data_IF_261129692417
#
_entry.id   IF_261129692417
#
_cell.length_a   1.000
_cell.length_b   1.000
_cell.length_c   1.000
_cell.angle_alpha   90.00
_cell.angle_beta   90.00
_cell.angle_gamma   90.00
#
_symmetry.space_group_name_H-M   'P 1'
#
loop_
_entity.id
_entity.type
_entity.pdbx_description
1 polymer ?
#
# COMPACT_ATOMS: atom_id res chain seq x y z
N UNK A 1 11.28 -25.61 -50.01
CA UNK A 1 11.31 -26.18 -49.29
C UNK A 1 12.37 -25.82 -48.29
N UNK A 2 12.49 -24.50 -47.10
CA UNK A 2 11.54 -24.56 -46.19
C UNK A 2 12.24 -23.19 -45.31
N UNK A 3 11.17 -22.33 -45.36
CA UNK A 3 10.65 -22.04 -44.01
C UNK A 3 11.59 -22.09 -42.91
N UNK A 4 12.25 -21.06 -42.94
CA UNK A 4 12.40 -20.26 -41.53
C UNK A 4 12.29 -18.48 -41.52
N UNK A 5 10.36 -18.67 -41.84
CA UNK A 5 10.06 -17.07 -41.37
C UNK A 5 10.61 -16.00 -40.04
N UNK A 6 11.73 -15.36 -40.09
CA UNK A 6 11.80 -14.42 -39.00
C UNK A 6 10.62 -13.43 -38.57
N UNK A 7 10.47 -13.89 -37.84
CA UNK A 7 9.04 -13.22 -37.06
C UNK A 7 9.46 -11.76 -37.06
N UNK A 8 9.05 -10.62 -37.97
CA UNK A 8 8.93 -9.63 -37.78
C UNK A 8 7.83 -9.07 -36.02
N UNK A 9 8.87 -8.70 -34.93
CA UNK A 9 7.92 -8.25 -33.71
C UNK A 9 7.50 -6.91 -34.31
N UNK A 10 6.34 -6.98 -34.46
CA UNK A 10 5.71 -5.66 -34.76
C UNK A 10 5.16 -5.49 -33.71
N UNK A 11 5.24 -3.89 -33.11
CA UNK A 11 5.27 -3.40 -32.18
C UNK A 11 3.95 -2.85 -32.50
N UNK A 12 3.15 -3.44 -31.48
CA UNK A 12 1.57 -3.18 -31.41
C UNK A 12 1.64 -2.25 -29.97
N UNK A 13 1.11 -1.13 -30.15
CA UNK A 13 1.49 -0.69 -28.75
C UNK A 13 0.51 -1.17 -27.61
N UNK A 14 1.26 -0.85 -26.43
CA UNK A 14 0.63 -0.94 -24.92
C UNK A 14 -0.28 -0.17 -24.45
N UNK A 15 -1.72 0.31 -24.94
CA UNK A 15 -2.01 1.23 -23.83
C UNK A 15 -2.18 0.30 -22.72
N UNK A 16 -1.66 0.35 -21.95
CA UNK A 16 -1.36 -0.09 -20.63
C UNK A 16 -1.45 0.66 -18.95
N UNK A 17 -2.85 1.18 -19.08
CA UNK A 17 -3.24 2.17 -18.30
C UNK A 17 -3.41 1.32 -17.24
N UNK A 18 -2.61 1.32 -15.38
CA UNK A 18 -2.63 0.76 -14.35
C UNK A 18 -4.09 0.23 -14.17
N UNK A 19 -5.01 -0.53 -13.89
CA UNK A 19 -6.51 -0.96 -13.48
C UNK A 19 -6.78 0.46 -12.24
N UNK A 20 -5.93 0.83 -11.76
CA UNK A 20 -6.22 2.22 -10.46
C UNK A 20 -6.27 3.30 -11.39
N UNK A 21 -5.72 3.18 -12.73
CA UNK A 21 -5.83 4.58 -13.87
C UNK A 21 -7.56 4.83 -14.61
N UNK A 22 -7.64 3.14 -14.81
CA UNK A 22 -8.93 3.42 -15.51
C UNK A 22 -10.20 3.38 -14.22
N UNK A 23 -9.59 3.44 -13.28
CA UNK A 23 -10.78 3.30 -12.09
C UNK A 23 -10.95 4.76 -12.06
N UNK A 24 -9.98 5.69 -12.07
CA UNK A 24 -10.13 6.56 -11.59
C UNK A 24 -10.50 7.88 -12.92
N UNK A 25 -10.41 7.51 -14.01
CA UNK A 25 -11.07 8.33 -15.68
C UNK A 25 -12.17 7.31 -15.31
N UNK A 26 -12.76 6.16 -14.99
CA UNK A 26 -14.68 5.99 -15.42
C UNK A 26 -15.08 6.73 -14.65
N UNK A 27 -14.44 6.91 -12.86
CA UNK A 27 -15.04 7.20 -12.10
C UNK A 27 -15.17 8.81 -12.17
N UNK A 28 -14.55 9.34 -13.23
CA UNK A 28 -14.24 10.96 -13.15
C UNK A 28 -15.46 11.28 -14.03
N UNK A 29 -16.10 9.78 -15.21
CA UNK A 29 -16.85 10.36 -16.28
C UNK A 29 -18.19 10.13 -15.27
N UNK A 30 -18.27 10.14 -14.15
CA UNK A 30 -19.82 9.87 -13.40
C UNK A 30 -19.99 8.63 -13.26
N UNK A 31 -19.25 7.29 -13.66
CA UNK A 31 -19.97 5.96 -13.26
C UNK A 31 -19.82 5.36 -11.82
N UNK A 32 -20.88 4.94 -11.91
CA UNK A 32 -20.89 4.14 -10.58
C UNK A 32 -20.29 3.28 -10.37
N UNK A 33 -19.15 2.89 -8.72
CA UNK A 33 -18.65 1.66 -8.77
C UNK A 33 -18.83 0.07 -9.46
N UNK A 34 -20.35 -0.06 -9.28
CA UNK A 34 -20.57 -1.23 -9.97
C UNK A 34 -20.65 -1.13 -11.68
N UNK A 35 -20.87 -0.04 -12.13
CA UNK A 35 -20.55 0.47 -13.76
C UNK A 35 -18.99 -0.32 -13.77
N UNK A 36 -18.26 0.54 -13.24
CA UNK A 36 -16.44 0.23 -13.04
C UNK A 36 -16.27 -0.80 -13.10
N UNK A 37 -16.83 -1.72 -12.08
CA UNK A 37 -16.29 -3.26 -12.02
C UNK A 37 -16.96 -4.15 -13.08
N UNK A 38 -18.34 -3.72 -14.20
CA UNK A 38 -18.49 -4.22 -15.07
C UNK A 38 -17.71 -3.88 -16.33
N UNK A 39 -16.93 -2.47 -16.37
CA UNK A 39 -16.42 -2.42 -17.05
C UNK A 39 -15.15 -3.11 -17.56
N UNK A 40 -14.30 -3.15 -16.11
CA UNK A 40 -12.82 -3.17 -16.25
C UNK A 40 -13.44 -4.91 -16.06
N UNK A 41 -14.04 -5.59 -15.57
CA UNK A 41 -14.18 -7.21 -16.29
C UNK A 41 -14.58 -7.43 -17.73
N UNK A 42 -14.65 -6.60 -18.37
CA UNK A 42 -15.30 -6.37 -19.84
C UNK A 42 -13.63 -6.02 -20.59
N UNK A 43 -13.13 -5.40 -20.15
CA UNK A 43 -11.65 -5.35 -20.20
C UNK A 43 -10.68 -6.48 -19.89
N UNK A 44 -10.80 -7.28 -18.89
CA UNK A 44 -10.36 -9.04 -18.62
C UNK A 44 -9.84 -8.97 -17.42
N UNK A 45 -9.97 -7.35 -16.60
CA UNK A 45 -9.43 -7.85 -15.22
C UNK A 45 -9.81 -8.83 -14.07
N UNK A 46 -8.98 -9.06 -13.40
CA UNK A 46 -9.33 -10.23 -12.19
C UNK A 46 -10.28 -9.29 -11.39
N UNK A 47 -11.48 -9.91 -10.66
CA UNK A 47 -12.10 -9.32 -9.57
C UNK A 47 -10.99 -8.42 -8.75
N UNK A 48 -10.10 -9.23 -7.94
CA UNK A 48 -9.24 -9.02 -7.22
C UNK A 48 -8.54 -7.59 -7.27
N UNK A 49 -7.81 -8.20 -8.88
CA UNK A 49 -7.31 -6.36 -9.21
C UNK A 49 -8.33 -5.35 -9.35
N UNK A 50 -9.16 -5.62 -9.74
CA UNK A 50 -10.17 -4.43 -9.79
C UNK A 50 -11.07 -3.52 -8.57
N UNK A 51 -10.77 -4.74 -7.63
CA UNK A 51 -11.02 -4.52 -5.97
C UNK A 51 -9.73 -3.49 -4.89
N UNK A 52 -8.26 -4.17 -5.48
CA UNK A 52 -7.20 -3.46 -5.20
C UNK A 52 -7.21 -2.21 -5.96
N UNK A 53 -7.85 -2.12 -6.88
CA UNK A 53 -7.27 -1.01 -8.03
C UNK A 53 -8.42 0.44 -7.58
N UNK A 54 -9.53 0.00 -7.19
CA UNK A 54 -10.57 0.98 -6.50
C UNK A 54 -10.53 1.64 -4.94
N UNK A 55 -10.35 0.29 -4.03
CA UNK A 55 -9.30 1.35 -2.84
C UNK A 55 -8.39 1.97 -2.92
N UNK A 56 -7.55 1.82 -4.35
CA UNK A 56 -5.95 2.68 -4.28
C UNK A 56 -6.82 4.09 -4.87
N UNK A 57 -7.56 3.89 -5.92
CA UNK A 57 -8.28 5.08 -6.30
C UNK A 57 -8.90 5.92 -5.44
N UNK A 58 -9.35 5.14 -4.40
CA UNK A 58 -10.15 6.30 -3.01
C UNK A 58 -9.48 6.76 -2.63
N UNK A 59 -7.98 6.00 -2.10
CA UNK A 59 -7.35 7.02 -1.14
C UNK A 59 -5.93 7.88 -2.26
N UNK A 60 -5.91 7.66 -3.70
CA UNK A 60 -5.20 8.77 -4.64
C UNK A 60 -6.09 9.80 -4.54
N UNK A 61 -7.73 9.36 -4.71
CA UNK A 61 -8.96 10.66 -5.32
C UNK A 61 -8.97 11.62 -4.03
N UNK A 62 -8.74 10.81 -2.71
CA UNK A 62 -8.98 11.78 -1.73
C UNK A 62 -7.63 12.46 -0.98
N UNK A 63 -6.78 12.44 -1.79
CA UNK A 63 -5.39 12.77 -1.21
C UNK A 63 -5.46 14.63 -2.32
N UNK A 64 -6.16 14.43 -3.24
CA UNK A 64 -6.22 16.35 -4.27
C UNK A 64 -7.05 16.97 -3.34
N UNK A 65 -7.83 16.83 -2.48
CA UNK A 65 -8.76 17.66 -1.44
C UNK A 65 -8.62 16.90 -0.05
N UNK A 66 -7.26 17.38 0.26
CA UNK A 66 -7.51 17.67 1.67
C UNK A 66 -7.47 19.64 2.10
N UNK A 67 -7.95 20.50 3.56
CA UNK A 67 -7.50 20.95 3.79
C UNK A 67 -6.75 20.39 5.31
N UNK A 68 -5.10 20.26 5.54
CA UNK A 68 -4.96 19.89 6.94
C UNK A 68 -5.30 19.28 8.38
N UNK A 69 -4.06 18.97 9.10
CA UNK A 69 -4.21 17.86 10.06
C UNK A 69 -4.74 18.62 11.68
N UNK A 70 -5.48 18.97 11.89
CA UNK A 70 -5.57 19.40 13.63
C UNK A 70 -5.04 18.06 14.17
N UNK A 71 -4.39 18.65 15.60
CA UNK A 71 -4.18 17.70 16.64
C UNK A 71 -5.02 17.26 17.87
N UNK A 72 -5.19 15.96 18.23
CA UNK A 72 -6.33 15.53 19.48
C UNK A 72 -6.82 16.18 20.87
N UNK A 73 -8.17 16.84 20.60
CA UNK A 73 -8.61 17.45 21.98
C UNK A 73 -9.56 15.91 22.46
N UNK A 74 -9.18 16.01 24.16
CA UNK A 74 -10.27 15.15 24.76
C UNK A 74 -11.86 16.04 24.86
N UNK A 75 -12.73 14.80 24.82
CA UNK A 75 -13.86 15.11 25.29
C UNK A 75 -15.13 15.44 24.36
N UNK A 76 -16.03 14.75 24.30
CA UNK A 76 -17.66 15.13 23.51
C UNK A 76 -18.29 14.03 22.87
N UNK A 77 -18.98 13.98 23.68
CA UNK A 77 -20.80 12.99 22.86
C UNK A 77 -20.74 12.67 21.65
N UNK A 78 -20.83 11.19 21.30
CA UNK A 78 -21.24 10.98 19.93
C UNK A 78 -22.57 11.38 19.78
N UNK A 79 -22.80 12.36 18.86
CA UNK A 79 -24.23 11.83 18.00
C UNK A 79 -24.48 10.59 17.38
N UNK A 80 -26.08 10.22 17.14
CA UNK A 80 -26.48 8.61 16.56
C UNK A 80 -26.12 8.81 15.09
N UNK A 81 -25.94 7.90 14.34
CA UNK A 81 -26.23 8.28 12.94
C UNK A 81 -27.88 8.48 12.30
N UNK A 82 -27.80 8.93 11.63
CA UNK A 82 -28.95 8.96 10.36
C UNK A 82 -29.18 7.82 9.67
N UNK A 83 -30.48 7.60 9.50
CA UNK A 83 -30.62 6.65 8.42
C UNK A 83 -31.06 5.27 7.90
N UNK A 84 -32.09 4.22 9.41
CA UNK A 84 -32.13 3.22 8.59
C UNK A 84 -33.23 3.07 7.50
N UNK A 85 -32.92 2.33 6.35
CA UNK A 85 -34.37 2.15 5.33
C UNK A 85 -35.41 1.94 5.80
N UNK A 86 -36.51 2.57 5.35
CA UNK A 86 -37.77 2.53 5.36
C UNK A 86 -38.60 0.85 4.57
N UNK A 87 -38.61 0.30 5.02
CA UNK A 87 -40.20 -1.37 4.72
C UNK A 87 -40.85 -0.65 4.19
N UNK A 88 -40.79 -0.63 2.78
CA UNK A 88 -42.23 -0.74 1.79
C UNK A 88 -42.96 -1.53 2.27
N UNK A 89 -43.86 -1.02 2.50
CA UNK A 89 -45.52 -1.76 2.73
C UNK A 89 -45.86 -2.50 1.51
N UNK A 90 -46.11 -4.06 1.54
CA UNK A 90 -46.78 -5.39 0.86
C UNK A 90 -47.94 -5.14 0.84
N UNK A 91 -48.68 -4.54 -0.04
CA UNK A 91 -50.49 -4.84 0.74
C UNK A 91 -50.59 -6.60 0.29
N UNK A 92 -51.12 -6.50 0.97
CA UNK A 92 -51.38 -8.26 1.25
C UNK A 92 -53.33 -8.55 1.36
N UNK A 93 -53.91 -9.12 -0.27
CA UNK A 93 -55.63 -9.03 0.09
C UNK A 93 -55.87 -9.89 1.21
N UNK A 94 -57.01 -9.89 1.59
CA UNK A 94 -57.80 -10.45 2.88
C UNK A 94 -58.05 -11.67 2.68
N UNK A 95 -58.36 -12.93 3.29
CA UNK A 95 -58.22 -13.96 3.38
C UNK A 95 -59.91 -14.49 3.22
N UNK A 96 -60.47 -14.95 2.46
CA UNK A 96 -61.57 -15.15 2.65
C UNK A 96 -62.70 -15.84 3.51
N UNK A 97 -63.83 -14.99 3.76
CA UNK A 97 -64.51 -15.56 4.79
C UNK A 97 -65.28 -16.83 4.53
N UNK A 98 -64.94 -17.64 5.67
CA UNK A 98 -66.04 -19.00 5.37
C UNK A 98 -67.69 -18.89 5.53
N UNK A 99 -68.53 -19.43 4.37
CA UNK A 99 -69.85 -19.15 4.76
C UNK A 99 -70.16 -20.33 4.83
N UNK A 100 -71.15 -21.08 5.86
CA UNK A 100 -71.73 -22.75 6.11
C UNK A 100 -72.30 -22.76 5.77
N UNK A 101 -71.88 -23.57 4.16
CA UNK A 101 -72.98 -24.33 3.41
C UNK A 101 -73.57 -25.77 3.35
N UNK A 102 -74.60 -25.83 4.20
CA UNK A 102 -75.70 -26.83 4.04
C UNK A 102 -75.54 -27.81 3.27
N UNK A 103 -75.69 -29.13 3.68
CA UNK A 103 -75.51 -30.44 3.18
C UNK A 103 -76.94 -30.77 2.33
N UNK A 104 -76.70 -31.10 0.87
CA UNK A 104 -77.74 -32.30 0.88
C UNK A 104 -77.12 -33.77 0.73
N UNK A 105 -77.86 -35.11 0.81
CA UNK A 105 -77.56 -36.08 0.66
C UNK A 105 -77.46 -36.79 -0.72
N UNK A 106 -76.63 -37.26 -1.50
CA UNK A 106 -76.74 -38.00 -2.73
C UNK A 106 -75.53 -38.99 -2.73
N UNK A 107 -75.48 -40.66 -2.15
CA UNK A 107 -75.97 -41.78 -3.10
C UNK A 107 -75.06 -42.03 -4.47
N UNK A 108 -74.25 -43.18 -3.32
CA UNK A 108 -73.41 -44.08 -4.44
C UNK A 108 -73.22 -43.78 -5.63
N UNK A 109 -71.92 -43.74 -6.20
CA UNK A 109 -71.00 -43.65 -7.24
C UNK A 109 -69.77 -44.55 -6.80
N UNK A 110 -69.18 -45.26 -7.56
CA UNK A 110 -68.42 -46.13 -7.72
C UNK A 110 -66.99 -46.08 -7.47
N UNK A 111 -65.60 -46.32 -6.83
CA UNK A 111 -64.63 -46.34 -6.53
C UNK A 111 -63.60 -46.43 -7.94
N UNK A 112 -63.38 -44.96 -8.77
CA UNK A 112 -62.40 -45.05 -9.16
C UNK A 112 -60.92 -45.14 -9.38
N UNK A 113 -60.07 -46.17 -9.66
CA UNK A 113 -58.70 -46.33 -9.34
C UNK A 113 -57.95 -44.87 -9.43
N UNK A 114 -58.09 -43.49 -8.24
CA UNK A 114 -56.75 -42.71 -8.75
C UNK A 114 -55.62 -43.03 -8.45
N UNK A 115 -55.03 -42.89 -9.10
CA UNK A 115 -53.54 -43.05 -8.92
C UNK A 115 -53.42 -41.76 -8.10
N UNK A 116 -52.73 -42.58 -6.50
CA UNK A 116 -52.33 -41.76 -5.64
C UNK A 116 -50.73 -41.70 -5.78
N UNK A 117 -50.54 -40.05 -6.04
CA UNK A 117 -49.49 -39.50 -5.80
C UNK A 117 -49.24 -39.73 -4.29
N UNK A 118 -48.70 -40.16 -3.59
CA UNK A 118 -48.21 -40.28 -2.47
C UNK A 118 -47.52 -38.76 -2.12
N UNK A 119 -47.94 -38.50 -1.19
CA UNK A 119 -47.28 -36.84 -0.71
C UNK A 119 -46.51 -37.16 0.42
N UNK A 120 -45.62 -38.33 0.04
CA UNK A 120 -44.84 -38.46 1.56
C UNK A 120 -43.06 -38.90 0.83
N UNK A 121 -43.18 -39.06 -0.39
CA UNK A 121 -41.73 -39.65 -0.92
C UNK A 121 -40.94 -38.58 -2.13
N UNK A 122 -41.72 -37.49 -2.05
CA UNK A 122 -41.47 -36.52 -2.83
C UNK A 122 -40.41 -35.64 -2.38
N UNK A 123 -40.92 -34.98 -1.26
CA UNK A 123 -40.17 -33.98 -0.06
C UNK A 123 -38.99 -34.58 0.79
N UNK A 124 -39.31 -36.11 1.30
CA UNK A 124 -37.79 -36.44 1.68
C UNK A 124 -36.76 -37.15 0.70
N UNK A 125 -37.05 -37.03 -0.23
CA UNK A 125 -35.96 -37.17 -1.63
C UNK A 125 -35.17 -35.85 -1.34
N UNK A 126 -36.02 -34.82 -1.29
CA UNK A 126 -35.52 -33.32 -1.45
C UNK A 126 -34.83 -33.07 -0.27
N UNK A 127 -35.67 -33.33 0.97
CA UNK A 127 -34.80 -33.39 2.22
C UNK A 127 -33.32 -34.19 2.10
N UNK A 128 -33.62 -35.19 2.00
CA UNK A 128 -32.13 -35.90 1.84
C UNK A 128 -31.00 -35.37 0.99
N UNK A 129 -31.77 -34.59 -0.17
CA UNK A 129 -30.37 -34.18 -1.24
C UNK A 129 -30.34 -32.54 -0.58
N UNK A 130 -31.18 -31.96 -0.01
CA UNK A 130 -31.00 -30.75 0.76
C UNK A 130 -29.91 -31.13 1.91
N UNK A 131 -29.97 -32.16 2.62
CA UNK A 131 -28.85 -32.39 4.02
C UNK A 131 -27.68 -32.37 3.33
N UNK A 132 -27.35 -33.58 2.25
CA UNK A 132 -26.35 -33.82 1.58
C UNK A 132 -25.83 -32.26 0.97
N UNK A 133 -26.17 -31.86 0.68
CA UNK A 133 -25.78 -30.45 -0.17
C UNK A 133 -25.58 -29.33 0.85
N UNK A 134 -25.92 -29.28 2.42
CA UNK A 134 -25.88 -28.39 3.55
C UNK A 134 -24.54 -29.48 3.88
N UNK A 135 -24.24 -30.50 3.71
CA UNK A 135 -22.98 -30.70 4.97
C UNK A 135 -22.01 -30.88 3.61
N UNK A 136 -22.00 -30.82 2.47
CA UNK A 136 -21.12 -30.92 1.37
C UNK A 136 -21.06 -29.49 1.89
N UNK A 137 -21.26 -28.56 1.37
CA UNK A 137 -20.94 -26.95 1.73
C UNK A 137 -20.41 -26.57 3.15
N UNK A 138 -20.83 -27.26 4.03
CA UNK A 138 -20.70 -26.66 5.56
C UNK A 138 -19.24 -27.03 5.37
N UNK A 139 -18.93 -28.39 4.79
CA UNK A 139 -17.18 -28.93 5.01
C UNK A 139 -16.52 -28.55 4.34
N UNK A 140 -16.83 -28.04 3.37
CA UNK A 140 -16.20 -26.81 2.08
C UNK A 140 -15.67 -25.38 3.27
N UNK A 141 -17.06 -24.65 3.65
CA UNK A 141 -17.09 -23.63 4.26
C UNK A 141 -15.96 -23.83 5.63
N UNK A 142 -16.12 -24.96 6.25
CA UNK A 142 -15.18 -25.08 7.15
C UNK A 142 -13.74 -25.12 7.03
N UNK A 143 -13.25 -26.12 6.20
CA UNK A 143 -12.32 -26.27 5.83
C UNK A 143 -11.54 -24.52 5.05
N UNK A 144 -12.55 -23.89 4.72
CA UNK A 144 -11.95 -22.36 4.08
C UNK A 144 -11.80 -21.94 5.51
N UNK A 145 -12.89 -21.92 6.17
CA UNK A 145 -12.17 -20.80 7.52
C UNK A 145 -10.83 -21.82 8.11
N UNK A 146 -10.61 -22.99 8.36
CA UNK A 146 -9.58 -23.06 8.60
C UNK A 146 -8.24 -22.44 7.66
N UNK A 147 -8.06 -22.83 6.66
CA UNK A 147 -7.24 -22.16 6.17
C UNK A 147 -7.06 -20.76 6.65
N UNK A 148 -8.14 -19.83 6.67
CA UNK A 148 -8.06 -18.18 7.13
C UNK A 148 -7.37 -18.09 8.50
N UNK A 149 -7.84 -18.84 9.54
CA UNK A 149 -6.80 -19.44 10.47
C UNK A 149 -6.02 -19.57 10.66
N UNK A 150 -5.20 -20.26 9.73
CA UNK A 150 -3.83 -20.81 9.38
C UNK A 150 -3.15 -19.36 9.22
N UNK A 151 -3.69 -18.84 8.00
CA UNK A 151 -3.15 -17.71 7.05
C UNK A 151 -3.19 -16.78 8.75
N UNK A 152 -4.11 -16.45 9.05
CA UNK A 152 -3.96 -15.40 10.13
C UNK A 152 -2.88 -15.72 11.73
N UNK A 153 -2.97 -16.92 12.08
CA UNK A 153 -1.56 -17.06 12.63
C UNK A 153 -0.35 -16.92 11.78
N UNK A 154 0.18 -17.27 10.54
CA UNK A 154 0.97 -16.98 9.69
C UNK A 154 1.37 -15.59 9.98
N UNK A 155 0.01 -14.43 9.63
CA UNK A 155 0.15 -12.93 9.38
C UNK A 155 0.90 -12.50 10.77
N UNK A 156 -0.07 -13.32 11.82
CA UNK A 156 0.34 -12.62 13.13
C UNK A 156 1.97 -13.04 13.19
N UNK A 157 2.49 -13.93 13.01
CA UNK A 157 3.62 -14.28 13.29
C UNK A 157 4.59 -13.54 12.21
N UNK A 158 4.44 -13.21 11.09
CA UNK A 158 5.40 -12.15 10.24
C UNK A 158 5.22 -10.49 11.16
N UNK A 159 3.70 -10.26 11.60
CA UNK A 159 3.72 -8.70 12.11
C UNK A 159 4.60 -8.88 13.07
N UNK A 160 4.21 -9.37 14.27
CA UNK A 160 5.12 -9.99 15.52
C UNK A 160 7.15 -9.86 15.12
N UNK A 161 7.29 -10.82 13.88
CA UNK A 161 8.81 -10.41 13.37
C UNK A 161 9.14 -8.66 12.78
N UNK A 162 8.56 -8.18 12.17
CA UNK A 162 8.64 -7.31 11.57
C UNK A 162 8.65 -5.84 12.64
N UNK A 163 7.47 -6.05 13.72
CA UNK A 163 7.80 -5.19 14.59
C UNK A 163 9.41 -5.47 15.23
N UNK A 164 9.70 -6.71 15.83
CA UNK A 164 10.81 -6.47 16.03
C UNK A 164 11.89 -6.12 15.26
N UNK A 165 12.13 -6.47 14.00
CA UNK A 165 13.06 -5.72 12.79
C UNK A 165 12.77 -4.40 13.13
N UNK A 166 11.39 -3.72 13.33
CA UNK A 166 11.49 -2.26 13.33
C UNK A 166 12.22 -1.37 14.28
N UNK A 167 11.70 -2.17 15.95
CA UNK A 167 12.66 -1.92 16.82
C UNK A 167 13.97 -1.85 16.58
N UNK A 168 14.95 -2.82 16.17
CA UNK A 168 16.36 -3.35 16.40
C UNK A 168 16.25 -2.02 15.32
N UNK A 169 16.34 -1.92 14.48
CA UNK A 169 16.43 -1.03 12.99
C UNK A 169 16.51 0.31 13.87
N UNK A 170 15.34 0.46 14.52
CA UNK A 170 15.54 1.87 15.28
C UNK A 170 16.78 2.40 16.23
N UNK A 171 16.91 1.27 16.88
CA UNK A 171 17.91 0.99 18.23
C UNK A 171 19.59 1.27 17.58
N UNK A 172 19.49 0.47 15.96
CA UNK A 172 20.57 0.73 15.27
C UNK A 172 20.67 1.83 14.54
N UNK A 173 19.59 2.79 14.54
CA UNK A 173 19.55 4.08 13.35
C UNK A 173 20.01 4.91 14.66
N UNK A 174 19.77 4.51 16.09
CA UNK A 174 19.98 5.78 17.21
C UNK A 174 21.85 5.59 17.78
N UNK A 175 22.02 4.19 17.58
CA UNK A 175 23.32 4.56 17.68
C UNK A 175 23.84 4.94 16.36
N UNK A 176 23.59 4.69 15.35
CA UNK A 176 24.45 5.41 14.60
C UNK A 176 24.82 6.69 14.52
N UNK A 177 23.22 7.50 14.42
CA UNK A 177 23.05 8.89 15.21
C UNK A 177 24.05 9.52 16.22
N UNK A 178 24.05 8.49 17.25
CA UNK A 178 25.71 9.21 18.36
C UNK A 178 26.36 8.88 17.85
N UNK A 179 27.25 8.00 17.21
CA UNK A 179 28.26 7.79 16.31
C UNK A 179 28.71 8.81 15.26
N UNK A 180 27.45 8.70 14.50
CA UNK A 180 27.69 10.48 13.70
C UNK A 180 27.98 11.40 14.40
N UNK A 181 27.42 11.62 15.60
CA UNK A 181 27.29 13.31 16.11
C UNK A 181 29.05 13.03 16.96
N UNK A 182 29.00 12.39 17.82
CA UNK A 182 30.41 12.21 17.74
C UNK A 182 31.83 12.42 16.73
N UNK A 183 31.55 11.83 15.63
CA UNK A 183 32.22 12.12 14.80
C UNK A 183 32.37 13.31 14.16
N UNK A 184 31.62 13.75 14.03
CA UNK A 184 30.86 15.48 13.77
C UNK A 184 31.78 16.49 15.13
N UNK A 185 31.96 16.08 16.22
CA UNK A 185 32.55 16.71 17.29
C UNK A 185 34.17 16.25 17.25
N UNK A 186 34.31 15.31 16.79
CA UNK A 186 35.81 15.16 16.59
C UNK A 186 36.58 15.63 15.91
N UNK A 187 35.70 15.96 14.32
CA UNK A 187 36.08 16.76 13.41
C UNK A 187 35.92 18.88 13.68
N UNK A 188 34.88 18.68 14.27
CA UNK A 188 35.36 20.35 14.21
C UNK A 188 36.81 20.62 15.59
N UNK A 189 36.93 19.36 16.58
CA UNK A 189 38.02 19.85 17.31
C UNK A 189 39.19 19.87 16.17
N UNK A 190 39.22 18.54 15.65
CA UNK A 190 40.24 18.49 14.86
C UNK A 190 40.24 19.34 13.84
N UNK A 191 39.27 20.24 13.22
CA UNK A 191 39.30 21.45 12.49
C UNK A 191 40.03 22.82 13.12
N UNK A 192 39.40 22.67 14.33
CA UNK A 192 40.39 23.67 14.92
C UNK A 192 41.29 23.93 15.51
N UNK A 193 41.87 22.42 15.59
CA UNK A 193 43.24 22.51 15.97
C UNK A 193 43.69 22.86 14.72
N UNK A 194 43.51 22.19 13.38
CA UNK A 194 44.13 22.54 12.69
C UNK A 194 44.05 24.14 12.38
N UNK A 195 43.28 24.59 12.82
CA UNK A 195 43.12 26.40 12.50
C UNK A 195 44.18 27.36 13.27
N UNK A 196 44.59 26.48 14.62
CA UNK A 196 45.33 26.98 15.50
C UNK A 196 46.94 26.38 15.01
N UNK A 197 46.61 25.34 14.42
CA UNK A 197 48.68 25.28 13.77
C UNK A 197 48.62 26.13 12.52
N UNK A 198 47.08 26.07 11.76
CA UNK A 198 47.70 27.50 10.35
C UNK A 198 47.70 28.62 11.02
N UNK A 199 47.16 29.29 12.40
CA UNK A 199 47.65 30.26 12.41
C UNK A 199 49.09 30.71 13.06
N UNK A 200 49.66 29.41 13.77
CA UNK A 200 51.25 29.41 14.77
C UNK A 200 51.77 29.74 13.67
N UNK A 201 51.68 28.54 12.32
CA UNK A 201 52.54 28.52 10.89
C UNK A 201 52.42 30.01 10.32
N UNK A 202 51.21 30.63 10.31
CA UNK A 202 51.26 32.15 9.86
C UNK A 202 52.21 32.86 10.64
N UNK A 203 52.15 33.12 11.87
CA UNK A 203 52.84 33.85 12.89
C UNK A 203 54.49 32.85 12.45
N UNK A 204 54.83 32.26 12.46
CA UNK A 204 55.97 31.38 11.84
C UNK A 204 56.61 32.27 10.62
N UNK A 205 55.55 32.06 9.71
CA UNK A 205 56.09 32.72 8.53
C UNK A 205 56.18 34.29 8.37
N UNK A 206 55.09 35.62 8.80
CA UNK A 206 55.43 36.77 9.18
C UNK A 206 57.18 36.97 10.23
N UNK A 207 56.98 35.63 10.67
CA UNK A 207 58.74 36.08 11.37
C UNK A 207 59.69 35.85 10.64
N UNK A 208 59.72 35.03 9.60
CA UNK A 208 60.66 34.29 8.82
C UNK A 208 60.75 35.31 7.45
N UNK A 209 59.63 35.62 7.01
CA UNK A 209 59.64 36.42 5.68
C UNK A 209 60.66 37.78 5.94
N UNK A 210 61.02 38.35 6.89
CA UNK A 210 61.66 39.46 7.09
C UNK A 210 63.13 39.05 6.79
N UNK A 211 63.32 38.14 7.74
CA UNK A 211 64.72 37.57 8.33
C UNK A 211 65.58 36.61 6.69
N UNK A 212 64.30 36.58 5.59
CA UNK A 212 64.83 35.67 4.52
C UNK A 212 65.10 36.94 3.32
N UNK A 213 64.05 38.11 3.65
CA UNK A 213 64.56 39.22 2.85
C UNK A 213 66.08 39.92 3.35
N UNK A 214 66.21 39.90 4.49
CA UNK A 214 67.51 40.42 4.75
C UNK A 214 68.25 39.68 4.46
N UNK A 215 68.46 38.44 5.01
CA UNK A 215 69.25 37.91 4.54
C UNK A 215 69.79 37.40 2.64
N UNK A 216 68.76 37.61 2.18
CA UNK A 216 68.86 37.63 0.20
C UNK A 216 69.36 39.41 0.41
N UNK A 217 69.13 40.20 0.77
CA UNK A 217 69.38 41.74 0.69
C UNK A 217 70.92 41.46 1.22
N UNK A 218 71.68 41.04 2.24
CA UNK A 218 72.92 40.90 2.50
C UNK A 218 73.79 39.93 1.24
N UNK A 219 73.51 39.02 1.08
CA UNK A 219 73.70 37.61 0.48
C UNK A 219 74.08 38.80 -1.01
N UNK A 220 73.07 39.74 -2.03
CA UNK A 220 72.86 40.69 -2.92
C UNK A 220 74.03 41.77 -2.59
N UNK A 221 74.62 41.94 -1.63
CA UNK A 221 75.69 42.65 -1.47
C UNK A 221 76.82 42.63 -1.07
N UNK A 222 76.91 41.51 -0.36
CA UNK A 222 78.46 40.42 -0.29
C UNK A 222 78.84 40.38 -2.02
N UNK A 223 77.47 39.89 -2.61
CA UNK A 223 78.04 39.78 -4.23
C UNK A 223 78.33 40.74 -5.18
N UNK A 224 77.59 41.70 -4.63
CA UNK A 224 77.83 42.82 -5.48
C UNK A 224 79.29 43.52 -4.90
N UNK A 225 79.78 43.37 -3.74
CA UNK A 225 81.37 43.42 -3.43
C UNK A 225 82.90 42.67 -3.96
N UNK A 226 81.99 41.25 -3.82
CA UNK A 226 83.04 40.54 -4.78
C UNK A 226 83.28 40.46 -6.71
N UNK A 227 81.82 40.66 -6.50
CA UNK A 227 82.02 41.43 -8.53
C UNK A 227 83.07 42.29 -8.92
N UNK A 228 83.03 43.24 -8.09
CA UNK A 228 84.15 44.58 -9.04
C UNK A 228 85.80 43.89 -8.70
N UNK A 229 85.51 42.61 -7.60
CA UNK A 229 86.99 42.39 -7.42
C UNK A 229 87.67 41.25 -8.54
N UNK A 230 86.74 40.67 -9.28
CA UNK A 230 87.08 39.75 -9.99
C UNK A 230 87.22 40.50 -11.66
N UNK A 231 86.61 41.71 -11.72
CA UNK A 231 87.01 42.63 -13.01
C UNK A 231 88.25 43.45 -12.84
N UNK A 232 89.29 43.03 -12.28
CA UNK A 232 90.20 43.77 -11.63
C UNK A 232 91.51 43.28 -11.99
N UNK A 233 91.23 41.79 -12.37
CA UNK A 233 92.61 40.61 -12.62
C UNK A 233 92.90 40.45 -13.97
N UNK A 234 92.29 41.30 -14.91
CA UNK A 234 92.73 40.56 -16.53
C UNK A 234 93.30 42.27 -16.47
#
# INVERSE_FOLDING_TARGET
MGLFKKSEETTASPTEGTPTDQVINLRGQGLTDNQVIQALQKDGFASDQIFNAMSQADIKGGIESAPTPIAPEAGGTLPPPPGAPQEQGINMPPPPQEMPMSAPPAQGYAPTPGYGWGTGSGTERIEEIAEAIIDEKWNVLVKDINKIVEWKDEMDSKITTVEGQVNDLKEDFDKLHKAIISKIDEYDKNLTDVGSEIKAMNQVFEKVLPTFTENINELSRITKKLSPIKSKEK
#
